data_IF_240303612842
#
_entry.id   IF_240303612842
#
_cell.length_a   1.000
_cell.length_b   1.000
_cell.length_c   1.000
_cell.angle_alpha   90.00
_cell.angle_beta   90.00
_cell.angle_gamma   90.00
#
_symmetry.space_group_name_H-M   'P 1'
#
loop_
_entity.id
_entity.type
_entity.pdbx_description
1 polymer ?
#
# COMPACT_ATOMS: atom_id res chain seq x y z
N UNK A 1 -7.64 14.30 -3.11
CA UNK A 1 -7.63 12.80 -2.23
C UNK A 1 -6.66 12.21 -2.46
N UNK A 2 -5.41 11.77 -2.44
CA UNK A 2 -4.69 10.53 -2.81
C UNK A 2 -5.21 9.16 -2.38
N UNK A 3 -5.24 8.59 -2.83
CA UNK A 3 -5.79 6.80 -2.69
C UNK A 3 -4.52 5.94 -2.08
N UNK A 4 -4.67 5.10 -1.58
CA UNK A 4 -3.82 4.46 -0.36
C UNK A 4 -3.28 3.72 -1.68
N UNK A 5 -3.90 3.47 -2.98
CA UNK A 5 -2.66 3.00 -3.75
C UNK A 5 -1.81 3.80 -5.01
N UNK A 6 -2.33 5.14 -5.00
CA UNK A 6 -1.67 5.92 -5.21
C UNK A 6 -0.26 6.57 -4.65
N UNK A 7 -0.64 6.76 -3.13
CA UNK A 7 0.36 6.71 -2.00
C UNK A 7 1.36 5.88 -2.22
N UNK A 8 1.11 4.44 -2.16
CA UNK A 8 2.16 3.59 -2.66
C UNK A 8 2.96 3.34 -3.59
N UNK A 9 2.25 3.60 -4.74
CA UNK A 9 3.43 3.88 -6.64
C UNK A 9 3.69 5.25 -5.99
N UNK A 10 3.77 6.10 -5.46
CA UNK A 10 4.88 7.48 -5.68
C UNK A 10 5.92 7.07 -4.43
N UNK A 11 5.46 6.05 -3.27
CA UNK A 11 6.21 6.07 -2.44
C UNK A 11 7.52 4.90 -3.05
N UNK A 12 7.07 4.53 -3.70
CA UNK A 12 7.75 3.33 -4.54
C UNK A 12 9.36 4.18 -5.45
N UNK A 13 8.99 5.41 -5.82
CA UNK A 13 9.41 6.01 -6.95
C UNK A 13 10.13 7.03 -6.12
N UNK A 14 10.74 6.75 -4.53
CA UNK A 14 11.33 7.63 -3.65
C UNK A 14 10.50 9.46 -3.25
N UNK A 15 9.36 9.07 -3.39
CA UNK A 15 8.51 10.53 -3.51
C UNK A 15 7.95 10.21 -1.58
N UNK A 16 9.25 11.05 -0.73
CA UNK A 16 9.27 10.78 0.54
C UNK A 16 7.77 11.58 0.86
N UNK A 17 6.95 12.13 1.12
CA UNK A 17 5.92 12.94 1.19
C UNK A 17 4.75 11.86 1.51
N UNK A 18 5.12 10.89 -0.02
CA UNK A 18 4.19 9.61 0.01
C UNK A 18 4.46 8.59 1.03
N UNK A 19 5.37 9.00 1.04
CA UNK A 19 6.13 7.64 2.32
C UNK A 19 5.59 7.92 3.09
N UNK A 20 5.90 9.10 3.82
CA UNK A 20 5.70 9.68 4.97
C UNK A 20 3.92 9.48 5.11
N UNK A 21 3.36 9.52 3.96
CA UNK A 21 1.46 9.48 4.19
C UNK A 21 1.28 8.28 4.11
N UNK A 22 1.62 7.31 3.78
CA UNK A 22 1.57 5.24 4.02
C UNK A 22 1.71 5.49 5.74
N UNK A 23 2.86 5.46 5.85
CA UNK A 23 3.64 5.53 7.16
C UNK A 23 2.58 5.83 8.48
N UNK A 24 2.11 7.43 8.44
CA UNK A 24 0.83 8.01 9.39
C UNK A 24 -0.29 7.15 9.11
N UNK A 25 -0.52 6.54 8.21
CA UNK A 25 -1.58 5.93 7.73
C UNK A 25 -1.72 4.65 8.48
N UNK A 26 -0.79 3.78 8.14
CA UNK A 26 -0.53 2.38 9.27
C UNK A 26 -0.09 2.68 10.41
N UNK A 27 0.15 3.65 11.00
CA UNK A 27 0.57 3.78 12.03
C UNK A 27 0.01 3.57 13.85
N UNK A 28 -1.26 3.57 13.35
CA UNK A 28 -2.61 2.83 14.46
C UNK A 28 -2.53 1.42 14.12
N UNK A 29 -2.51 0.89 13.21
CA UNK A 29 -2.13 -0.70 13.11
C UNK A 29 -0.81 -0.95 13.69
N UNK A 30 0.45 -0.55 13.34
CA UNK A 30 1.14 -0.64 14.05
C UNK A 30 1.96 -0.40 15.52
N UNK A 31 1.37 0.82 16.14
CA UNK A 31 0.87 0.84 17.46
C UNK A 31 0.11 -0.46 18.41
N UNK A 32 -1.17 -1.08 17.70
CA UNK A 32 -1.91 -2.18 17.93
C UNK A 32 -1.06 -3.15 18.29
N UNK A 33 -0.32 -4.06 17.22
CA UNK A 33 0.58 -5.08 17.15
C UNK A 33 2.05 -4.66 17.81
N UNK A 34 2.76 -3.47 17.88
CA UNK A 34 3.70 -3.60 19.12
C UNK A 34 3.33 -3.87 20.19
N UNK A 35 1.83 -3.11 20.64
CA UNK A 35 1.43 -2.77 21.97
C UNK A 35 1.61 -4.64 22.56
N UNK A 36 1.35 -5.61 21.84
CA UNK A 36 1.69 -6.97 22.47
C UNK A 36 3.21 -7.22 22.87
N UNK A 37 3.91 -6.43 22.52
CA UNK A 37 5.63 -6.83 22.78
C UNK A 37 5.75 -6.26 24.31
N UNK A 38 6.71 -7.03 24.81
CA UNK A 38 7.36 -6.76 25.71
C UNK A 38 7.58 -5.45 26.25
N UNK A 39 7.27 -4.71 27.20
CA UNK A 39 7.36 -2.80 27.23
C UNK A 39 8.80 -2.73 26.73
N UNK A 40 10.03 -3.18 27.20
CA UNK A 40 11.17 -3.25 26.70
C UNK A 40 11.60 -3.29 25.49
N UNK A 41 10.65 -4.10 24.59
CA UNK A 41 10.88 -4.53 23.53
C UNK A 41 9.96 -3.53 22.41
N UNK A 42 9.31 -2.71 23.02
CA UNK A 42 7.75 -1.95 22.10
C UNK A 42 8.44 -1.26 20.91
N UNK A 43 9.43 -0.39 21.38
CA UNK A 43 9.78 0.55 20.61
C UNK A 43 10.21 0.01 19.31
N UNK A 44 11.61 -0.99 19.76
CA UNK A 44 12.15 -1.86 18.45
C UNK A 44 11.05 -2.76 17.84
N UNK A 45 9.86 -3.61 18.40
CA UNK A 45 8.94 -4.03 17.61
C UNK A 45 8.57 -2.91 16.75
N UNK A 46 8.13 -1.66 16.78
CA UNK A 46 7.31 -0.85 16.34
C UNK A 46 8.57 -0.17 15.14
N UNK A 47 9.68 -0.27 15.22
CA UNK A 47 10.62 0.22 14.33
C UNK A 47 10.87 -1.07 13.22
N UNK A 48 10.86 -2.18 13.67
CA UNK A 48 10.94 -3.36 12.90
C UNK A 48 9.86 -3.53 12.11
N UNK A 49 8.64 -3.23 12.50
CA UNK A 49 7.41 -2.86 11.71
C UNK A 49 7.14 -2.64 10.47
N UNK A 50 7.46 -1.23 11.06
CA UNK A 50 7.90 0.29 10.04
C UNK A 50 8.92 -0.23 8.62
N UNK A 51 10.05 -0.65 9.35
CA UNK A 51 10.79 -1.42 8.17
C UNK A 51 10.39 -2.34 7.65
N UNK A 52 9.69 -3.15 8.26
CA UNK A 52 9.17 -4.16 6.95
C UNK A 52 7.80 -3.64 6.42
N UNK A 53 6.97 -2.42 6.53
CA UNK A 53 6.08 -1.72 5.87
C UNK A 53 6.86 -1.38 4.87
N UNK A 54 7.93 -0.44 4.79
CA UNK A 54 8.94 0.21 3.55
C UNK A 54 9.46 -0.89 2.57
N UNK A 55 10.06 -2.11 3.26
CA UNK A 55 10.15 -3.11 2.57
C UNK A 55 8.97 -3.76 1.89
N UNK A 56 8.14 -3.67 1.86
CA UNK A 56 6.70 -4.29 1.53
C UNK A 56 6.43 -3.45 0.29
N UNK A 57 6.42 -1.74 0.51
CA UNK A 57 6.06 -1.03 0.01
C UNK A 57 6.80 -1.18 -1.67
N UNK A 58 8.10 -0.95 -1.32
CA UNK A 58 9.48 -1.76 -2.17
C UNK A 58 9.42 -2.56 -3.24
N UNK A 59 8.89 -3.41 -2.24
CA UNK A 59 8.58 -5.34 -3.31
C UNK A 59 6.96 -5.16 -4.03
N UNK A 60 6.17 -4.59 -4.20
CA UNK A 60 4.99 -4.17 -4.25
C UNK A 60 4.99 -4.31 -5.80
N UNK A 61 4.37 -4.83 -6.51
CA UNK A 61 4.20 -4.96 -8.50
C UNK A 61 2.71 -5.20 -8.37
N UNK A 62 2.97 -3.85 -9.51
CA UNK A 62 0.92 -3.86 -9.83
C UNK A 62 1.45 -4.32 -11.49
N UNK A 63 0.35 -5.53 -10.93
CA UNK A 63 0.76 -5.92 -12.70
C UNK A 63 -0.75 -5.17 -13.29
N UNK A 64 -0.57 -5.06 -14.41
CA UNK A 64 -1.79 -4.49 -15.02
C UNK A 64 -2.22 -5.64 -15.77
N UNK A 65 -3.51 -6.11 -15.52
CA UNK A 65 -4.64 -7.03 -15.90
C UNK A 65 -5.04 -6.37 -17.28
N UNK A 66 -4.75 -6.69 -18.54
CA UNK A 66 -6.01 -6.20 -19.49
C UNK A 66 -7.13 -7.23 -19.57
N UNK A 67 -8.22 -6.31 -19.83
CA UNK A 67 -9.47 -6.72 -19.47
C UNK A 67 -9.65 -7.52 -20.36
N UNK A 68 -9.68 -8.87 -20.01
CA UNK A 68 -10.50 -9.89 -20.91
C UNK A 68 -11.45 -9.87 -21.89
N UNK A 69 -12.40 -8.85 -21.40
CA UNK A 69 -13.42 -8.74 -21.96
C UNK A 69 -13.39 -7.47 -22.45
N UNK A 70 -13.20 -7.98 -24.30
CA UNK A 70 -13.43 -7.00 -25.21
C UNK A 70 -14.91 -6.88 -25.66
N UNK A 71 -15.50 -5.79 -24.98
CA UNK A 71 -17.07 -5.21 -25.37
C UNK A 71 -16.98 -4.33 -26.64
N UNK A 72 -15.83 -5.02 -27.34
CA UNK A 72 -16.47 -4.54 -29.18
C UNK A 72 -17.13 -5.67 -29.87
N UNK A 73 -18.32 -6.12 -28.79
CA UNK A 73 -19.32 -7.02 -29.61
C UNK A 73 -20.36 -6.00 -29.81
N UNK A 74 -20.51 -5.27 -31.14
CA UNK A 74 -21.58 -4.35 -31.75
C UNK A 74 -22.59 -4.97 -31.08
N UNK A 75 -23.41 -3.88 -30.74
CA UNK A 75 -25.06 -4.87 -30.21
C UNK A 75 -25.06 -4.50 -32.10
N UNK A 76 -25.85 -5.43 -32.85
CA UNK A 76 -26.41 -5.51 -34.11
C UNK A 76 -27.45 -4.94 -33.04
N UNK A 77 -28.14 -3.66 -33.90
CA UNK A 77 -29.22 -3.45 -33.09
C UNK A 77 -30.73 -4.01 -34.53
N UNK A 78 -30.98 -5.30 -33.71
CA UNK A 78 -32.06 -5.82 -34.24
C UNK A 78 -33.40 -5.01 -34.32
N UNK A 79 -33.30 -4.50 -35.76
CA UNK A 79 -34.39 -4.01 -36.84
C UNK A 79 -35.69 -4.98 -36.44
#
# INVERSE_FOLDING_TARGET
MNTLLDLTIRAKEDDTAALEAVLIRFQPKIKKLSSSAPYAWKEDMEQELYIQLIKAIHRFEIKEVEPQWDFSHQLISAI
#
